data_IF_008832072739
#
_entry.id   IF_008832072739
#
_cell.length_a   1.000
_cell.length_b   1.000
_cell.length_c   1.000
_cell.angle_alpha   90.00
_cell.angle_beta   90.00
_cell.angle_gamma   90.00
#
_symmetry.space_group_name_H-M   'P 1'
#
loop_
_entity.id
_entity.type
_entity.pdbx_description
1 polymer ?
#
# COMPACT_ATOMS: atom_id res chain seq x y z
N UNK A 1 5.66 23.42 -1.58
CA UNK A 1 6.10 22.75 -0.34
C UNK A 1 7.88 22.76 -0.54
N UNK A 2 8.32 23.63 0.29
CA UNK A 2 10.02 23.29 0.31
C UNK A 2 10.52 21.99 0.87
N UNK A 3 11.17 21.47 -0.21
CA UNK A 3 11.30 19.59 -0.01
C UNK A 3 12.83 19.71 0.52
N UNK A 4 13.45 20.77 -0.48
CA UNK A 4 14.98 20.32 -0.14
C UNK A 4 15.84 21.63 0.53
N UNK A 5 15.88 23.00 0.04
CA UNK A 5 16.66 23.62 0.58
C UNK A 5 15.86 24.68 1.89
N UNK A 6 15.15 24.42 2.34
CA UNK A 6 14.14 25.72 2.83
C UNK A 6 14.46 26.95 2.01
N UNK A 7 14.79 27.33 0.71
CA UNK A 7 14.81 28.51 0.21
C UNK A 7 13.38 28.54 -0.26
N UNK A 8 13.11 29.37 -1.07
CA UNK A 8 12.17 29.88 -2.18
C UNK A 8 12.82 30.01 -3.02
N UNK A 9 12.41 29.79 -4.14
CA UNK A 9 13.04 29.87 -5.53
C UNK A 9 11.46 29.80 -6.51
N UNK A 10 11.23 31.13 -7.48
CA UNK A 10 10.15 30.74 -8.47
C UNK A 10 10.19 29.46 -9.06
N UNK A 11 11.11 29.05 -9.65
CA UNK A 11 11.62 27.53 -10.15
C UNK A 11 11.47 26.16 -9.52
N UNK A 12 11.23 26.59 -8.12
CA UNK A 12 10.75 25.48 -7.27
C UNK A 12 9.52 25.24 -6.71
N UNK A 13 8.57 24.72 -7.53
CA UNK A 13 6.94 24.17 -7.64
C UNK A 13 6.97 23.13 -8.32
N UNK A 14 5.52 22.26 -7.16
CA UNK A 14 5.05 20.85 -7.70
C UNK A 14 3.39 20.55 -7.24
N UNK A 15 3.21 19.73 -7.62
CA UNK A 15 1.68 19.19 -7.29
C UNK A 15 1.50 18.39 -6.50
N UNK A 16 0.26 18.77 -5.65
CA UNK A 16 -0.50 17.30 -4.45
C UNK A 16 -0.26 16.50 -5.01
N UNK A 17 -0.65 15.83 -6.11
CA UNK A 17 -0.23 14.75 -6.65
C UNK A 17 1.08 14.43 -7.10
N UNK A 18 2.25 14.95 -7.25
CA UNK A 18 3.40 14.82 -7.33
C UNK A 18 3.68 14.36 -6.02
N UNK A 19 3.19 15.26 -5.03
CA UNK A 19 3.83 15.13 -3.45
C UNK A 19 3.11 13.54 -3.01
N UNK A 20 1.75 13.08 -3.32
CA UNK A 20 1.03 11.51 -3.07
C UNK A 20 1.89 10.66 -4.04
N UNK A 21 2.52 10.71 -5.06
CA UNK A 21 3.40 9.92 -5.72
C UNK A 21 4.43 9.47 -5.01
N UNK A 22 5.33 10.86 -5.13
CA UNK A 22 5.98 10.35 -4.31
C UNK A 22 6.66 9.66 -2.59
N UNK A 23 5.28 10.32 -1.60
CA UNK A 23 4.70 9.32 -1.14
C UNK A 23 4.30 8.18 -0.93
N UNK A 24 3.59 7.97 -1.54
CA UNK A 24 3.45 6.35 -2.20
C UNK A 24 4.82 5.48 -2.37
N UNK A 25 5.64 5.86 -3.28
CA UNK A 25 6.74 5.03 -3.72
C UNK A 25 8.09 4.80 -2.26
N UNK A 26 7.54 6.47 -1.61
CA UNK A 26 8.54 6.06 0.00
C UNK A 26 8.40 5.28 0.35
N UNK A 27 6.79 5.05 0.89
CA UNK A 27 6.12 4.17 1.97
C UNK A 27 6.04 2.78 1.85
N UNK A 28 5.84 2.85 0.36
CA UNK A 28 5.91 1.15 -0.14
C UNK A 28 7.47 0.43 -0.27
N UNK A 29 8.39 1.37 -1.17
CA UNK A 29 9.71 0.88 -1.03
C UNK A 29 10.70 0.82 0.25
N UNK A 30 10.48 1.62 1.16
CA UNK A 30 10.81 1.97 2.42
C UNK A 30 9.82 1.97 3.76
N UNK A 31 9.28 0.66 4.01
CA UNK A 31 8.15 1.23 4.66
C UNK A 31 8.36 1.95 6.61
N UNK A 32 9.78 1.34 6.69
CA UNK A 32 10.52 1.72 7.70
C UNK A 32 10.77 3.31 8.06
N UNK A 33 10.22 4.08 7.23
CA UNK A 33 10.00 5.63 7.29
C UNK A 33 9.20 5.53 8.44
N UNK A 34 8.28 5.04 8.15
CA UNK A 34 6.67 4.99 8.96
C UNK A 34 6.90 4.89 10.71
N UNK A 35 7.73 4.07 10.85
CA UNK A 35 8.59 3.76 12.31
C UNK A 35 8.92 4.88 12.90
N UNK A 36 9.64 5.74 11.95
CA UNK A 36 10.55 7.66 12.26
C UNK A 36 8.99 8.26 12.20
N UNK A 37 8.44 8.20 11.39
CA UNK A 37 6.90 9.25 11.19
C UNK A 37 5.92 9.22 12.25
N UNK A 38 5.82 8.23 12.97
CA UNK A 38 4.97 8.01 13.70
C UNK A 38 4.88 8.46 15.54
N UNK A 39 6.43 8.44 15.36
CA UNK A 39 7.19 9.03 16.97
C UNK A 39 6.39 10.21 16.53
N UNK A 40 5.89 10.72 17.98
CA UNK A 40 4.94 11.81 18.50
C UNK A 40 5.98 12.57 19.48
N UNK A 41 6.93 12.14 20.19
CA UNK A 41 8.04 12.81 20.69
C UNK A 41 8.91 12.19 21.11
N UNK A 42 10.46 12.59 21.05
CA UNK A 42 12.05 11.65 21.74
C UNK A 42 12.80 12.70 22.36
N UNK A 43 13.64 12.07 22.74
CA UNK A 43 14.67 12.78 23.90
C UNK A 43 15.66 12.53 23.21
N UNK A 44 16.23 13.36 22.19
CA UNK A 44 17.76 13.45 21.87
C UNK A 44 19.24 13.95 22.43
N UNK A 45 19.70 13.16 22.87
CA UNK A 45 21.22 13.93 23.86
C UNK A 45 22.33 14.19 22.43
N UNK A 46 22.57 15.43 23.07
CA UNK A 46 23.17 16.59 22.43
C UNK A 46 24.44 16.69 22.81
N UNK A 47 25.57 16.28 22.60
CA UNK A 47 27.23 16.03 23.27
C UNK A 47 27.58 17.41 22.12
N UNK A 48 28.36 18.09 23.04
CA UNK A 48 29.26 18.99 22.72
C UNK A 48 30.38 19.43 23.31
N UNK A 49 30.93 20.32 22.89
CA UNK A 49 32.60 20.23 23.58
C UNK A 49 31.96 20.99 25.05
N UNK A 50 31.11 22.23 24.42
CA UNK A 50 30.79 22.64 25.80
C UNK A 50 30.06 21.84 27.09
N UNK A 51 29.86 20.40 27.14
CA UNK A 51 28.88 19.17 27.33
C UNK A 51 27.90 18.74 26.89
N UNK A 52 27.06 17.96 27.77
CA UNK A 52 25.72 17.20 27.60
C UNK A 52 24.45 18.01 27.33
N UNK A 53 23.94 18.22 26.42
CA UNK A 53 22.35 18.81 26.65
C UNK A 53 21.50 17.72 26.25
N UNK A 54 20.20 17.45 27.16
CA UNK A 54 19.30 16.60 26.45
C UNK A 54 18.19 17.62 25.61
N UNK A 55 17.65 17.31 24.17
CA UNK A 55 16.48 17.67 23.69
C UNK A 55 15.06 16.89 23.78
N UNK A 56 14.25 17.52 23.97
CA UNK A 56 12.76 16.79 23.78
C UNK A 56 12.40 17.33 22.41
N UNK A 57 12.40 16.45 21.43
CA UNK A 57 12.05 16.58 20.10
C UNK A 57 9.95 16.07 19.93
N UNK A 58 9.23 16.86 19.76
CA UNK A 58 7.54 16.59 19.17
C UNK A 58 7.60 17.08 17.58
N UNK A 59 6.71 15.69 17.10
CA UNK A 59 6.85 16.24 15.93
C UNK A 59 5.60 16.93 15.51
N UNK A 60 5.88 17.91 14.33
CA UNK A 60 5.14 18.93 14.18
C UNK A 60 3.57 18.47 13.41
N UNK A 61 3.36 16.85 13.04
CA UNK A 61 2.29 16.27 12.68
C UNK A 61 1.56 15.88 13.79
N UNK A 62 0.42 16.93 13.84
CA UNK A 62 -0.03 16.77 15.43
C UNK A 62 -1.37 15.49 14.76
N UNK A 63 -1.39 14.96 13.61
CA UNK A 63 -2.49 14.07 12.95
C UNK A 63 -2.18 12.76 13.90
N UNK A 64 -0.74 12.89 14.23
CA UNK A 64 -0.66 11.16 14.32
C UNK A 64 -0.92 11.08 16.12
N UNK A 65 -1.61 12.32 17.11
CA UNK A 65 -2.19 12.04 18.31
C UNK A 65 -3.19 12.03 18.15
N UNK A 66 -4.03 13.15 16.82
CA UNK A 66 -5.44 13.10 16.84
C UNK A 66 -6.61 12.49 15.84
N UNK A 67 -5.53 11.64 15.41
CA UNK A 67 -6.18 11.51 14.32
C UNK A 67 -5.78 9.76 14.37
N UNK A 68 -6.92 8.62 14.11
CA UNK A 68 -6.71 7.04 14.30
C UNK A 68 -6.17 6.74 13.19
N UNK A 69 -4.95 5.89 13.35
CA UNK A 69 -4.63 5.10 12.51
C UNK A 69 -3.04 6.05 11.66
N UNK A 70 -3.06 7.16 11.89
CA UNK A 70 -2.26 8.50 11.00
C UNK A 70 -1.02 7.51 11.62
N UNK A 71 0.38 7.57 10.71
CA UNK A 71 1.55 6.77 10.88
C UNK A 71 2.40 7.87 10.21
N UNK A 72 2.37 8.83 9.88
CA UNK A 72 2.51 10.18 9.30
C UNK A 72 2.33 10.55 8.28
N UNK A 73 2.95 11.63 7.76
CA UNK A 73 4.46 11.36 7.08
C UNK A 73 5.13 12.69 7.41
N UNK A 74 4.97 14.52 6.62
CA UNK A 74 5.70 15.38 6.32
C UNK A 74 4.63 16.23 6.55
N UNK A 75 5.18 17.10 7.07
CA UNK A 75 4.68 18.51 7.41
C UNK A 75 5.86 19.66 6.67
N UNK A 76 5.08 20.54 6.31
CA UNK A 76 5.85 21.81 5.34
C UNK A 76 5.58 23.61 5.54
N UNK A 77 6.32 24.21 5.82
CA UNK A 77 5.80 25.93 5.78
C UNK A 77 6.44 26.77 5.32
N UNK A 78 6.41 27.66 5.03
CA UNK A 78 6.98 28.78 4.18
C UNK A 78 5.93 30.34 4.12
N UNK A 79 6.66 31.09 4.11
CA UNK A 79 5.93 31.83 3.48
C UNK A 79 5.07 32.22 2.23
N UNK A 80 5.80 31.71 1.27
CA UNK A 80 5.06 31.38 0.30
C UNK A 80 4.24 29.87 0.26
N UNK A 81 5.07 29.28 0.20
CA UNK A 81 3.85 27.88 0.59
C UNK A 81 2.82 27.88 1.35
N UNK A 82 2.58 28.62 2.42
CA UNK A 82 1.42 28.67 3.55
C UNK A 82 2.06 27.33 4.16
N UNK A 83 1.06 26.50 4.59
CA UNK A 83 0.89 25.43 5.02
C UNK A 83 0.75 23.82 4.60
N UNK A 84 1.69 23.07 4.61
CA UNK A 84 1.61 21.54 3.52
C UNK A 84 1.75 20.88 4.91
N UNK A 85 0.75 19.60 4.33
CA UNK A 85 0.91 18.29 4.74
C UNK A 85 0.69 17.33 3.58
N UNK A 86 1.76 16.39 3.93
CA UNK A 86 1.37 14.72 3.33
C UNK A 86 1.12 14.09 4.68
N UNK A 87 -0.11 13.49 4.45
CA UNK A 87 -0.68 12.60 5.94
C UNK A 87 -0.79 11.21 5.30
N UNK A 88 -0.32 10.07 6.16
CA UNK A 88 -0.39 8.85 5.60
C UNK A 88 -1.42 8.49 7.17
N UNK A 89 -2.49 7.58 6.70
CA UNK A 89 -3.34 6.63 7.46
C UNK A 89 -3.32 5.58 7.35
N UNK A 90 -3.17 4.55 7.97
CA UNK A 90 -3.66 3.14 8.12
C UNK A 90 -4.82 2.67 9.02
N UNK A 91 -5.63 1.75 8.00
CA UNK A 91 -6.95 0.97 8.79
C UNK A 91 -7.35 -0.17 8.01
N UNK A 92 -7.95 -0.73 8.76
CA UNK A 92 -8.26 -1.89 8.37
C UNK A 92 -7.71 -2.62 6.65
N UNK A 93 -5.90 -2.53 6.94
CA UNK A 93 -5.47 -2.84 5.79
C UNK A 93 -5.29 -2.27 4.55
N UNK A 94 -6.21 -1.18 4.10
CA UNK A 94 -6.05 0.17 3.65
C UNK A 94 -4.58 1.49 4.13
N UNK A 95 -4.01 1.58 3.52
CA UNK A 95 -3.33 2.94 3.40
C UNK A 95 -3.67 3.90 2.67
N UNK A 96 -4.08 4.90 3.28
CA UNK A 96 -4.33 6.67 2.60
C UNK A 96 -3.72 7.22 2.54
N UNK A 97 -3.11 7.75 1.58
CA UNK A 97 -2.48 9.50 1.54
C UNK A 97 -2.95 10.49 1.25
N UNK A 98 -3.29 11.38 1.88
CA UNK A 98 -3.97 12.66 1.92
C UNK A 98 -2.49 13.92 1.82
N UNK A 99 -2.34 14.68 0.63
CA UNK A 99 -1.81 15.98 0.83
C UNK A 99 -2.56 16.91 0.54
N UNK A 100 -2.46 17.78 1.64
CA UNK A 100 -2.86 19.39 1.65
C UNK A 100 -1.77 20.16 1.21
N UNK A 101 -1.82 21.44 0.14
CA UNK A 101 -1.05 22.40 0.31
C UNK A 101 -1.55 23.61 0.01
N UNK A 102 -0.33 24.76 0.41
CA UNK A 102 -1.07 26.39 0.61
C UNK A 102 -2.24 25.94 1.31
N UNK A 103 -2.61 25.67 2.96
CA UNK A 103 -3.41 26.05 3.47
C UNK A 103 -3.20 27.50 4.21
N UNK A 104 -3.92 28.25 4.53
CA UNK A 104 -4.23 29.73 4.80
C UNK A 104 -3.65 29.41 6.73
N UNK A 105 -3.94 28.49 7.08
CA UNK A 105 -3.50 27.96 8.86
C UNK A 105 -2.98 26.76 9.25
N UNK A 106 -1.78 26.80 9.96
CA UNK A 106 -1.75 25.38 10.38
C UNK A 106 -2.47 24.32 11.13
N UNK A 107 -4.05 24.77 11.55
CA UNK A 107 -4.99 23.78 11.93
C UNK A 107 -5.70 23.32 10.91
N UNK A 108 -5.77 24.40 10.03
CA UNK A 108 -7.00 24.10 8.19
C UNK A 108 -6.11 23.22 7.83
N UNK A 109 -4.89 22.99 7.31
CA UNK A 109 -4.28 21.66 6.84
C UNK A 109 -4.30 20.19 7.65
N UNK A 110 -4.54 20.57 8.89
CA UNK A 110 -4.50 19.28 9.69
C UNK A 110 -6.25 19.04 9.42
N UNK A 111 -7.13 19.74 9.56
CA UNK A 111 -8.55 19.45 9.47
C UNK A 111 -9.17 19.01 8.05
N UNK A 112 -8.80 19.85 7.24
CA UNK A 112 -8.35 19.29 5.74
C UNK A 112 -7.85 17.78 5.56
N UNK A 113 -6.73 17.42 5.53
CA UNK A 113 -6.40 15.88 5.44
C UNK A 113 -7.35 14.91 6.35
N UNK A 114 -7.41 15.75 7.60
CA UNK A 114 -8.00 14.34 8.19
C UNK A 114 -9.62 14.19 7.50
N UNK A 115 -10.36 15.50 7.00
CA UNK A 115 -11.45 15.25 6.02
C UNK A 115 -11.59 14.50 4.50
N UNK A 116 -10.45 14.42 3.94
CA UNK A 116 -9.79 13.48 2.97
C UNK A 116 -9.64 12.31 3.46
N UNK A 117 -9.13 12.10 4.54
CA UNK A 117 -8.57 10.52 4.89
C UNK A 117 -10.24 10.08 5.20
N UNK A 118 -10.84 10.66 6.20
CA UNK A 118 -12.27 9.84 6.22
C UNK A 118 -13.29 9.77 5.07
N UNK A 119 -13.40 10.85 4.19
CA UNK A 119 -14.00 10.65 2.72
C UNK A 119 -13.42 9.03 1.84
N UNK A 120 -12.13 9.19 2.43
CA UNK A 120 -11.03 8.28 1.62
C UNK A 120 -12.02 6.65 2.25
N UNK A 121 -11.42 6.43 3.45
CA UNK A 121 -11.85 5.18 4.70
C UNK A 121 -13.30 5.09 4.62
N UNK A 122 -14.05 6.35 4.00
CA UNK A 122 -15.92 5.81 4.06
C UNK A 122 -16.21 5.24 2.57
N UNK A 123 -15.03 5.46 1.46
CA UNK A 123 -15.43 4.97 -0.34
C UNK A 123 -14.37 3.80 -0.31
N UNK A 124 -13.33 3.13 0.46
CA UNK A 124 -12.74 2.16 0.54
C UNK A 124 -12.94 1.31 1.11
N UNK A 125 -13.01 0.38 0.43
CA UNK A 125 -13.25 -1.46 0.73
C UNK A 125 -12.60 -2.50 0.43
N UNK A 126 -11.79 -3.55 0.99
CA UNK A 126 -11.13 -4.18 1.05
C UNK A 126 -11.60 -5.92 0.91
N UNK A 127 -11.39 -6.00 -0.23
CA UNK A 127 -11.66 -7.64 -0.01
C UNK A 127 -10.61 -8.47 -0.29
N UNK A 128 -10.69 -9.47 0.98
CA UNK A 128 -9.66 -10.54 0.76
C UNK A 128 -10.28 -11.69 0.57
N UNK A 129 -9.65 -12.77 -0.50
CA UNK A 129 -10.03 -13.84 -0.46
C UNK A 129 -9.77 -14.78 0.76
N UNK A 130 -10.13 -15.18 1.84
CA UNK A 130 -9.86 -15.48 2.90
C UNK A 130 -9.80 -17.45 2.65
N UNK A 131 -10.88 -17.48 2.10
CA UNK A 131 -10.97 -19.29 1.44
C UNK A 131 -10.90 -19.56 0.15
N UNK A 132 -9.29 -19.56 0.08
CA UNK A 132 -8.77 -20.09 -1.28
C UNK A 132 -9.27 -21.85 -1.53
N UNK A 133 -9.90 -21.89 -2.36
CA UNK A 133 -10.18 -23.54 -2.61
C UNK A 133 -9.18 -24.08 -3.04
N UNK A 134 -9.44 -25.42 -2.61
CA UNK A 134 -8.55 -26.47 -2.98
C UNK A 134 -8.09 -26.66 -4.31
N UNK A 135 -7.31 -26.27 -5.13
CA UNK A 135 -6.86 -26.91 -6.28
C UNK A 135 -6.66 -27.96 -6.70
N UNK A 136 -7.61 -27.93 -8.04
CA UNK A 136 -7.39 -30.03 -8.37
C UNK A 136 -5.49 -30.08 -9.15
N UNK A 137 -5.41 -31.57 -8.81
CA UNK A 137 -4.12 -32.23 -9.65
C UNK A 137 -4.91 -32.15 -10.81
N UNK A 138 -3.24 -32.04 -12.01
CA UNK A 138 -3.10 -31.65 -13.39
C UNK A 138 -2.87 -33.20 -13.85
N UNK A 139 -3.00 -33.60 -14.58
CA UNK A 139 -2.18 -35.09 -15.20
C UNK A 139 -1.00 -34.38 -15.72
N UNK A 140 -0.27 -35.38 -15.99
CA UNK A 140 0.96 -35.26 -16.53
C UNK A 140 1.16 -35.98 -17.28
N UNK A 141 1.70 -35.96 -19.26
CA UNK A 141 1.58 -36.46 -20.33
C UNK A 141 3.07 -36.92 -20.25
N UNK A 142 3.69 -37.92 -20.76
CA UNK A 142 5.05 -38.17 -20.68
C UNK A 142 5.65 -38.34 -19.58
N UNK A 143 5.27 -37.80 -18.49
CA UNK A 143 5.94 -37.45 -17.06
C UNK A 143 5.93 -39.33 -15.91
N UNK A 144 7.20 -38.89 -15.17
CA UNK A 144 7.42 -39.72 -14.37
C UNK A 144 6.30 -39.71 -12.99
N UNK A 145 6.05 -38.56 -12.99
CA UNK A 145 4.65 -38.75 -11.97
C UNK A 145 3.21 -38.72 -13.33
N UNK A 146 2.22 -39.14 -12.71
CA UNK A 146 1.12 -38.99 -13.34
C UNK A 146 0.51 -37.57 -13.05
N UNK A 147 0.76 -36.79 -12.07
CA UNK A 147 -0.03 -35.99 -11.92
C UNK A 147 0.75 -34.57 -11.08
N UNK A 148 0.81 -33.76 -11.34
CA UNK A 148 1.20 -32.35 -10.56
C UNK A 148 0.29 -31.30 -9.48
N UNK A 149 0.40 -31.13 -8.19
CA UNK A 149 -0.39 -30.33 -7.28
C UNK A 149 -0.07 -28.43 -7.97
N UNK A 150 -0.77 -28.07 -8.21
CA UNK A 150 -0.62 -26.59 -7.57
C UNK A 150 -0.89 -25.92 -6.75
N UNK A 151 -0.14 -24.56 -6.86
CA UNK A 151 -0.44 -23.46 -5.82
C UNK A 151 -0.77 -22.13 -5.92
N UNK A 152 -1.73 -21.45 -5.60
CA UNK A 152 -2.10 -19.67 -5.81
C UNK A 152 -0.34 -18.88 -6.15
N UNK A 153 -0.12 -18.33 -6.78
CA UNK A 153 0.75 -17.36 -6.66
C UNK A 153 0.93 -16.29 -5.27
N UNK A 154 -0.22 -15.81 -5.39
CA UNK A 154 -0.35 -14.92 -4.01
C UNK A 154 -2.24 -15.28 -3.31
N UNK A 155 -2.41 -14.68 -2.56
CA UNK A 155 -3.80 -14.41 -1.88
C UNK A 155 -4.47 -13.36 -2.74
N UNK A 156 -5.69 -13.42 -3.35
CA UNK A 156 -6.34 -12.05 -4.06
C UNK A 156 -6.82 -11.35 -3.24
N UNK A 157 -6.07 -9.72 -3.40
CA UNK A 157 -6.90 -8.65 -3.02
C UNK A 157 -7.36 -7.72 -3.77
N UNK A 158 -8.32 -7.23 -3.61
CA UNK A 158 -9.05 -6.26 -4.18
C UNK A 158 -9.49 -4.94 -3.88
N UNK A 159 -8.92 -3.97 -3.75
CA UNK A 159 -9.46 -2.17 -2.83
C UNK A 159 -10.37 -1.84 -4.16
N UNK A 160 -11.91 -1.79 -3.61
CA UNK A 160 -12.84 -1.57 -4.03
C UNK A 160 -12.91 0.33 -3.69
N UNK A 161 -13.08 1.42 -4.63
CA UNK A 161 -12.90 3.11 -4.48
C UNK A 161 -14.16 3.29 -4.46
N UNK A 162 -15.20 2.66 -5.27
CA UNK A 162 -16.58 3.35 -5.59
C UNK A 162 -17.10 3.74 -4.30
N UNK A 163 -17.31 3.01 -3.09
CA UNK A 163 -18.06 2.99 -1.57
C UNK A 163 -19.30 2.54 -1.78
N UNK A 164 -19.35 1.66 -3.04
CA UNK A 164 -20.11 0.10 -3.46
C UNK A 164 -19.69 -0.58 -2.46
N UNK A 165 -20.45 -1.60 -1.54
CA UNK A 165 -19.88 -2.52 -0.74
C UNK A 165 -19.47 -3.95 -1.96
N UNK A 166 -18.61 -4.43 -2.05
CA UNK A 166 -18.13 -5.61 -2.83
C UNK A 166 -19.15 -6.38 -2.75
N UNK A 167 -20.01 -6.65 -3.28
CA UNK A 167 -21.30 -8.17 -3.38
C UNK A 167 -20.79 -9.62 -3.51
N UNK A 168 -21.56 -9.87 -3.98
CA UNK A 168 -21.11 -11.67 -3.94
C UNK A 168 -20.06 -11.61 -5.10
N UNK A 169 -18.55 -11.91 -4.87
CA UNK A 169 -17.68 -12.32 -5.55
C UNK A 169 -17.74 -13.50 -6.06
N UNK A 170 -18.28 -13.63 -7.04
CA UNK A 170 -17.77 -15.07 -8.03
C UNK A 170 -16.54 -15.45 -7.87
N UNK A 171 -16.32 -16.89 -8.46
CA UNK A 171 -14.55 -17.01 -8.11
C UNK A 171 -15.14 -18.21 -9.75
N UNK A 172 -14.24 -18.26 -10.73
CA UNK A 172 -14.05 -19.48 -11.81
C UNK A 172 -12.86 -19.69 -12.00
N UNK A 173 -12.87 -20.96 -11.90
CA UNK A 173 -11.47 -21.71 -11.98
C UNK A 173 -11.05 -21.97 -13.58
N UNK A 174 -9.82 -21.51 -14.09
CA UNK A 174 -9.19 -21.33 -15.07
C UNK A 174 -8.11 -22.28 -15.50
N UNK A 175 -7.78 -23.87 -15.64
CA UNK A 175 -6.71 -24.43 -15.55
C UNK A 175 -6.39 -24.80 -16.79
N UNK A 176 -5.30 -25.30 -17.22
CA UNK A 176 -4.89 -26.62 -18.45
C UNK A 176 -5.23 -28.15 -18.04
N UNK A 177 -5.70 -28.84 -18.88
CA UNK A 177 -6.40 -29.52 -18.67
C UNK A 177 -5.25 -31.05 -18.78
N UNK A 178 -4.28 -31.05 -19.06
CA UNK A 178 -3.19 -31.42 -18.81
C UNK A 178 -2.08 -30.51 -19.34
N UNK A 179 -0.62 -31.29 -18.42
CA UNK A 179 0.56 -30.47 -18.93
C UNK A 179 1.66 -31.26 -19.34
N UNK A 180 2.68 -31.27 -20.41
CA UNK A 180 3.25 -32.11 -20.85
C UNK A 180 5.03 -32.38 -20.08
N UNK A 181 5.44 -33.66 -19.59
CA UNK A 181 7.01 -33.24 -19.28
C UNK A 181 7.83 -33.04 -20.45
N UNK A 182 8.98 -32.74 -19.87
CA UNK A 182 9.67 -31.81 -18.88
C UNK A 182 8.50 -30.64 -18.39
N UNK A 183 7.89 -30.52 -16.99
CA UNK A 183 7.94 -29.51 -16.33
C UNK A 183 8.38 -28.44 -15.74
N UNK A 184 8.78 -27.09 -15.11
CA UNK A 184 9.40 -26.78 -13.97
C UNK A 184 8.80 -25.97 -13.58
N UNK A 185 9.10 -25.83 -12.12
CA UNK A 185 8.45 -25.76 -11.02
C UNK A 185 8.27 -24.16 -11.35
N UNK A 186 6.71 -23.79 -10.60
CA UNK A 186 6.59 -22.37 -11.20
C UNK A 186 6.32 -21.73 -12.07
N UNK A 187 6.14 -23.17 -13.37
CA UNK A 187 5.40 -22.71 -14.58
C UNK A 187 3.87 -22.70 -14.28
N UNK A 188 3.31 -21.56 -15.18
CA UNK A 188 1.96 -20.86 -14.82
C UNK A 188 1.34 -22.26 -15.62
N UNK A 189 0.24 -22.92 -14.87
CA UNK A 189 -0.91 -23.77 -14.89
C UNK A 189 -2.26 -23.22 -14.87
N UNK A 190 -2.59 -22.09 -14.68
CA UNK A 190 -3.65 -21.67 -14.79
C UNK A 190 -4.20 -20.34 -14.07
N UNK A 191 -5.23 -20.30 -13.81
CA UNK A 191 -5.88 -18.53 -13.35
C UNK A 191 -6.87 -18.67 -12.15
N UNK A 192 -7.04 -18.40 -11.36
CA UNK A 192 -8.67 -17.74 -10.69
C UNK A 192 -9.15 -16.56 -11.07
N UNK A 193 -10.18 -16.36 -11.55
CA UNK A 193 -10.82 -14.89 -12.15
C UNK A 193 -12.09 -14.50 -10.75
N UNK A 194 -12.09 -13.41 -10.38
CA UNK A 194 -12.81 -12.76 -9.61
C UNK A 194 -13.61 -12.10 -10.45
N UNK A 195 -15.28 -12.11 -10.11
CA UNK A 195 -15.77 -11.32 -10.63
C UNK A 195 -17.16 -10.95 -9.62
N UNK A 196 -17.86 -9.95 -9.76
CA UNK A 196 -18.93 -9.20 -9.67
C UNK A 196 -19.87 -8.43 -10.55
N UNK A 197 -21.16 -9.21 -10.46
CA UNK A 197 -22.06 -9.11 -11.43
C UNK A 197 -21.87 -8.75 -12.54
N UNK A 198 -21.08 -9.82 -13.35
CA UNK A 198 -20.67 -10.12 -14.64
C UNK A 198 -18.89 -8.99 -15.19
N UNK A 199 -19.06 -8.11 -14.20
CA UNK A 199 -17.37 -7.33 -14.30
C UNK A 199 -16.12 -7.90 -13.62
N UNK A 200 -15.05 -8.70 -14.34
CA UNK A 200 -13.78 -8.88 -13.63
C UNK A 200 -13.47 -8.10 -13.04
N UNK A 201 -13.06 -8.32 -11.22
CA UNK A 201 -12.31 -7.52 -10.86
C UNK A 201 -10.85 -7.81 -10.52
N UNK A 202 -10.52 -8.62 -11.11
CA UNK A 202 -9.37 -9.68 -11.40
C UNK A 202 -9.00 -10.97 -11.24
N UNK A 203 -7.59 -11.18 -11.12
CA UNK A 203 -6.92 -13.05 -11.09
C UNK A 203 -6.04 -13.19 -10.51
N UNK A 204 -5.96 -14.36 -9.78
CA UNK A 204 -4.74 -15.05 -8.67
C UNK A 204 -4.21 -15.99 -10.18
N UNK A 205 -2.77 -15.91 -10.26
CA UNK A 205 -2.08 -17.10 -11.03
C UNK A 205 -1.84 -18.33 -10.13
N UNK A 206 -2.10 -19.37 -10.71
CA UNK A 206 -1.96 -20.53 -10.14
C UNK A 206 -0.65 -20.91 -11.19
N UNK A 207 0.62 -21.90 -10.19
CA UNK A 207 1.66 -21.91 -11.02
C UNK A 207 1.86 -23.63 -10.49
N UNK A 208 2.46 -24.74 -11.20
CA UNK A 208 2.82 -25.89 -10.73
C UNK A 208 3.82 -25.55 -9.52
N UNK A 209 3.50 -26.33 -8.47
CA UNK A 209 4.51 -26.65 -7.02
C UNK A 209 5.43 -27.20 -7.14
N UNK A 210 5.90 -28.29 -7.92
CA UNK A 210 6.71 -29.42 -8.42
C UNK A 210 7.16 -29.50 -9.49
N UNK A 211 8.54 -29.76 -9.72
CA UNK A 211 8.91 -30.02 -11.08
C UNK A 211 8.67 -31.32 -11.45
N UNK A 212 8.39 -31.55 -12.82
CA UNK A 212 8.40 -33.22 -12.89
C UNK A 212 9.29 -33.17 -14.42
N UNK A 213 10.08 -35.03 -14.21
CA UNK A 213 11.08 -35.05 -15.34
C UNK A 213 9.98 -36.03 -16.52
N UNK A 214 10.73 -36.12 -17.67
CA UNK A 214 10.16 -37.35 -18.72
C UNK A 214 10.46 -38.58 -18.16
N UNK A 215 9.19 -39.58 -18.51
CA UNK A 215 9.74 -40.78 -18.00
C UNK A 215 10.69 -41.59 -18.77
#
# INVERSE_FOLDING_TARGET
>A
MCIRDRTESPDHYTTARDIAIMSRELITKYPKILEYSSIWMENITHVTRQGTKEFGLTNTNKLIRSYEGCVGLKTGSTSIAKYCLSAVAKRNDITLIAVVMAAPDYKVRFKDAASMLNYGFSKCSLYIDKKMEALPEVPVRNGKKKTVSLVYEEQFHYLDTTGQNIGNVKRKLRIHREVKAPVKKNTLAGEMIYSVDGKELGLSLIHISEPTRRS
#
